data_IF_060982864123
#
_entry.id   IF_060982864123
#
_cell.length_a   1.000
_cell.length_b   1.000
_cell.length_c   1.000
_cell.angle_alpha   90.00
_cell.angle_beta   90.00
_cell.angle_gamma   90.00
#
_symmetry.space_group_name_H-M   'P 1'
#
loop_
_entity.id
_entity.type
_entity.pdbx_description
1 polymer ?
#
# COMPACT_ATOMS: atom_id res chain seq x y z
N UNK A 1 6.42 1.15 0.07
CA UNK A 1 5.56 2.16 0.39
C UNK A 1 4.22 1.97 0.64
N UNK A 2 3.35 1.93 -0.49
CA UNK A 2 2.07 1.74 -0.24
C UNK A 2 1.87 0.48 0.65
N UNK A 3 2.47 -0.57 0.14
CA UNK A 3 1.68 -1.93 1.21
C UNK A 3 2.22 -1.68 2.36
N UNK A 4 3.20 -0.70 2.77
CA UNK A 4 3.55 -0.47 4.59
C UNK A 4 2.41 0.15 4.73
N UNK A 5 1.88 0.89 4.09
CA UNK A 5 1.36 2.24 4.58
C UNK A 5 -0.24 1.40 4.36
N UNK A 6 -0.50 0.81 3.82
CA UNK A 6 -2.29 0.23 3.10
C UNK A 6 -1.82 -0.79 5.06
N UNK A 7 -0.99 -1.00 5.26
CA UNK A 7 -1.02 -2.72 6.49
C UNK A 7 -0.72 -1.86 8.06
N UNK A 8 -0.27 -0.29 7.75
CA UNK A 8 0.10 0.25 9.26
C UNK A 8 1.39 -0.24 9.58
N UNK A 9 2.14 -0.74 8.74
CA UNK A 9 3.28 -1.65 9.54
C UNK A 9 4.57 -0.76 10.06
N UNK A 10 4.59 0.14 9.71
CA UNK A 10 5.95 1.20 10.74
C UNK A 10 4.93 1.39 12.76
N UNK A 11 3.45 1.91 12.22
CA UNK A 11 2.73 2.22 13.87
C UNK A 11 2.46 0.89 14.53
N UNK A 12 2.58 -0.79 13.39
CA UNK A 12 2.19 -1.92 14.11
C UNK A 12 3.47 -2.32 14.57
N UNK A 13 4.37 -1.80 14.53
CA UNK A 13 5.96 -2.23 14.53
C UNK A 13 6.29 -1.57 15.72
N UNK A 14 5.92 -0.49 16.10
CA UNK A 14 6.50 0.17 16.91
C UNK A 14 5.61 0.59 18.21
N UNK A 15 4.39 -0.05 18.09
CA UNK A 15 3.59 -0.67 19.16
C UNK A 15 3.91 -1.95 19.51
N UNK A 16 4.49 -2.43 18.83
CA UNK A 16 5.08 -4.12 19.69
C UNK A 16 6.75 -4.38 20.05
N UNK A 17 7.24 -2.98 19.65
CA UNK A 17 8.46 -2.22 20.38
C UNK A 17 8.36 -2.23 21.80
N UNK A 18 7.11 -1.23 21.48
CA UNK A 18 6.28 -1.03 23.28
C UNK A 18 5.62 -1.65 23.97
N UNK A 19 5.72 -3.23 23.19
CA UNK A 19 5.66 -4.41 23.95
C UNK A 19 3.76 -4.60 24.08
N UNK A 20 3.11 -3.28 23.30
CA UNK A 20 1.53 -3.20 23.31
C UNK A 20 1.15 -4.75 22.03
N UNK A 21 0.19 -5.13 22.19
CA UNK A 21 -0.53 -6.01 20.96
C UNK A 21 -1.38 -5.63 20.61
N UNK A 22 -1.69 -4.50 20.26
CA UNK A 22 -3.03 -4.35 19.47
C UNK A 22 -3.57 -3.96 18.04
N UNK A 23 -3.70 -5.30 17.85
CA UNK A 23 -4.03 -6.27 16.55
C UNK A 23 -5.54 -5.64 16.17
N UNK A 24 -6.69 -5.38 16.71
CA UNK A 24 -7.79 -4.31 16.25
C UNK A 24 -7.41 -3.04 15.64
N UNK A 25 -6.59 -2.47 16.21
CA UNK A 25 -6.37 -1.00 15.82
C UNK A 25 -5.87 -0.60 14.53
N UNK A 26 -4.50 -1.78 14.76
CA UNK A 26 -3.63 -1.77 13.20
C UNK A 26 -4.56 -2.55 11.79
N UNK A 27 -6.00 -2.36 12.00
CA UNK A 27 -6.42 -3.12 10.50
C UNK A 27 -6.42 -1.98 8.83
N UNK A 28 -5.43 -3.01 8.08
CA UNK A 28 -4.95 -2.03 6.85
C UNK A 28 -6.52 -2.25 6.01
N UNK A 29 -6.09 -1.97 4.56
CA UNK A 29 -6.77 -1.54 3.52
C UNK A 29 -6.28 -2.42 2.39
N UNK A 30 -7.15 -3.57 2.06
CA UNK A 30 -7.15 -3.97 0.52
C UNK A 30 -7.16 -3.90 -0.28
N UNK A 31 -5.76 -3.90 -1.17
CA UNK A 31 -5.97 -2.95 -2.44
C UNK A 31 -6.31 -3.90 -3.56
N UNK A 32 -6.77 -5.23 -3.71
CA UNK A 32 -8.03 -6.05 -4.32
C UNK A 32 -8.54 -5.09 -5.01
N UNK A 33 -8.88 -4.82 -6.30
CA UNK A 33 -9.99 -4.17 -7.24
C UNK A 33 -9.71 -2.42 -6.86
N UNK A 34 -9.12 -2.08 -5.92
CA UNK A 34 -8.97 -0.41 -5.56
C UNK A 34 -8.08 0.17 -7.15
N UNK A 35 -7.92 1.50 -6.96
CA UNK A 35 -7.55 1.84 -8.21
C UNK A 35 -6.24 2.92 -7.43
N UNK A 36 -5.47 2.65 -8.87
CA UNK A 36 -4.20 3.37 -7.66
C UNK A 36 -3.63 4.46 -9.16
N UNK A 37 -3.85 5.69 -8.77
CA UNK A 37 -3.34 6.94 -9.62
C UNK A 37 -2.37 7.10 -9.52
N UNK A 38 -1.37 7.36 -10.72
CA UNK A 38 0.00 7.57 -11.01
C UNK A 38 0.18 8.71 -11.85
N UNK A 39 0.79 9.46 -10.70
CA UNK A 39 0.90 10.84 -11.16
C UNK A 39 2.35 11.32 -12.05
N UNK A 40 2.69 11.55 -13.51
CA UNK A 40 3.68 11.04 -14.36
C UNK A 40 4.24 9.36 -14.49
N UNK A 41 4.01 9.34 -15.96
CA UNK A 41 3.71 8.03 -16.54
C UNK A 41 5.16 7.58 -17.22
N UNK A 42 6.03 8.21 -16.40
CA UNK A 42 7.75 7.88 -16.95
C UNK A 42 8.25 6.48 -17.02
N UNK A 43 8.81 6.14 -16.85
CA UNK A 43 9.89 4.76 -16.99
C UNK A 43 9.69 4.19 -15.72
N UNK A 44 9.56 4.68 -14.38
CA UNK A 44 9.38 4.65 -12.92
C UNK A 44 7.66 4.15 -12.82
N UNK A 45 6.98 5.18 -13.43
CA UNK A 45 5.79 5.57 -13.04
C UNK A 45 4.65 4.19 -13.98
N UNK A 46 5.79 3.76 -15.06
CA UNK A 46 4.54 2.61 -15.93
C UNK A 46 5.33 1.20 -15.30
N UNK A 47 6.78 1.29 -14.92
CA UNK A 47 7.08 0.18 -13.94
C UNK A 47 6.13 -0.20 -12.52
N UNK A 48 5.87 1.00 -11.49
CA UNK A 48 4.75 0.54 -10.70
C UNK A 48 3.95 0.46 -11.03
N UNK A 49 3.17 0.99 -12.09
CA UNK A 49 1.44 0.09 -12.77
C UNK A 49 1.87 -1.12 -12.96
N UNK A 50 2.51 -1.75 -13.20
CA UNK A 50 2.72 -2.78 -14.12
C UNK A 50 2.87 -3.94 -12.99
N UNK A 51 3.36 -3.37 -11.80
CA UNK A 51 3.50 -3.91 -10.51
C UNK A 51 1.94 -3.74 -9.87
N UNK A 52 1.39 -3.09 -9.92
CA UNK A 52 0.37 -2.86 -8.89
C UNK A 52 -0.64 -3.26 -9.68
N UNK A 53 -0.90 -3.99 -11.13
CA UNK A 53 -1.48 -4.38 -11.90
C UNK A 53 -1.51 -5.76 -11.04
N UNK A 54 -0.68 -6.29 -10.83
CA UNK A 54 -0.60 -8.05 -10.64
C UNK A 54 -1.19 -8.35 -8.91
N UNK A 55 -1.53 -6.96 -8.47
CA UNK A 55 -2.00 -6.62 -7.44
C UNK A 55 -3.95 -6.76 -7.58
N UNK A 56 -4.34 -7.04 -8.49
CA UNK A 56 -5.76 -6.72 -9.09
C UNK A 56 -6.10 -5.28 -9.28
N UNK A 57 -5.02 -4.53 -8.81
CA UNK A 57 -5.37 -2.93 -9.23
C UNK A 57 -6.08 -2.31 -10.55
N UNK A 58 -6.80 -1.69 -10.40
CA UNK A 58 -7.27 -0.58 -11.77
C UNK A 58 -5.94 0.77 -11.31
N UNK A 59 -5.35 0.82 -13.00
CA UNK A 59 -5.00 1.91 -12.79
C UNK A 59 -4.92 3.68 -13.34
N UNK A 60 -5.14 3.96 -13.13
CA UNK A 60 -5.01 5.62 -13.57
C UNK A 60 -4.03 6.28 -14.13
N UNK A 61 -3.45 7.04 -14.81
CA UNK A 61 -2.27 8.02 -14.76
C UNK A 61 -2.53 9.36 -15.16
N UNK A 62 -2.13 10.04 -14.64
CA UNK A 62 -2.21 11.61 -15.78
C UNK A 62 -0.32 12.42 -15.65
#
# INVERSE_FOLDING_TARGET
MILSMARNVPQAHKSLKEGKWDRKTYRGTELYNKVLGVVGAGRIGLGVAKRAQSFGMKIFSF
#
